data_IF_990437041926
#
_entry.id   IF_990437041926
#
_cell.length_a   1.000
_cell.length_b   1.000
_cell.length_c   1.000
_cell.angle_alpha   90.00
_cell.angle_beta   90.00
_cell.angle_gamma   90.00
#
_symmetry.space_group_name_H-M   'P 1'
#
loop_
_entity.id
_entity.type
_entity.pdbx_description
1 polymer ?
#
# COMPACT_ATOMS: atom_id res chain seq x y z
N UNK A 1 16.06 -13.83 1.37
CA UNK A 1 16.10 -12.41 1.53
C UNK A 1 15.05 -12.18 1.50
N UNK A 2 14.89 -10.91 2.19
CA UNK A 2 14.33 -9.83 2.21
C UNK A 2 13.70 -8.87 0.78
N UNK A 3 12.50 -8.62 0.65
CA UNK A 3 12.19 -8.15 -1.22
C UNK A 3 12.24 -6.67 -0.29
N UNK A 4 12.94 -5.59 -1.79
CA UNK A 4 13.24 -4.36 -1.01
C UNK A 4 12.19 -3.75 -0.78
N UNK A 5 12.15 -2.46 0.21
CA UNK A 5 11.03 -1.33 0.93
C UNK A 5 10.30 -1.36 -0.39
N UNK A 6 11.31 -0.47 -1.07
CA UNK A 6 10.56 -0.25 -2.89
C UNK A 6 9.40 -0.97 -3.28
N UNK A 7 9.98 -2.25 -3.55
CA UNK A 7 9.30 -3.72 -3.89
C UNK A 7 7.79 -3.60 -3.28
N UNK A 8 7.53 -3.54 -1.80
CA UNK A 8 6.66 -3.69 -1.06
C UNK A 8 6.20 -2.56 -1.21
N UNK A 9 5.88 -1.50 -1.19
CA UNK A 9 5.36 -0.34 -1.18
C UNK A 9 4.87 -0.25 -2.81
N UNK A 10 5.06 -0.29 -3.56
CA UNK A 10 5.06 -0.50 -5.18
C UNK A 10 4.00 -1.44 -5.09
N UNK A 11 3.80 -2.59 -4.37
CA UNK A 11 3.17 -3.45 -4.59
C UNK A 11 1.82 -3.36 -3.71
N UNK A 12 2.04 -2.56 -2.80
CA UNK A 12 0.95 -2.40 -2.11
C UNK A 12 0.09 -0.88 -2.85
N UNK A 13 0.57 0.20 -3.42
CA UNK A 13 0.17 0.69 -4.12
C UNK A 13 -0.59 -0.01 -5.99
N UNK A 14 0.27 -0.65 -6.41
CA UNK A 14 -0.90 -1.30 -7.46
C UNK A 14 -1.56 -1.89 -6.97
N UNK A 15 -2.09 -2.61 -6.08
CA UNK A 15 -2.82 -3.47 -5.73
C UNK A 15 -4.16 -2.27 -5.02
N UNK A 16 -3.69 -1.37 -5.05
CA UNK A 16 -4.94 -0.01 -4.32
C UNK A 16 -5.21 0.50 -6.22
N UNK A 17 -4.54 0.36 -6.34
CA UNK A 17 -4.48 1.15 -8.17
C UNK A 17 -5.50 0.52 -8.73
N UNK A 18 -5.39 -1.08 -8.47
CA UNK A 18 -6.11 -1.72 -9.47
C UNK A 18 -7.82 -1.80 -9.02
N UNK A 19 -7.88 -1.71 -7.41
CA UNK A 19 -9.23 -1.63 -6.84
C UNK A 19 -9.53 0.07 -7.31
N UNK A 20 -9.25 1.08 -7.46
CA UNK A 20 -9.26 2.47 -7.73
C UNK A 20 -10.04 1.92 -9.29
N UNK A 21 -9.15 1.61 -10.01
CA UNK A 21 -9.61 1.22 -11.67
C UNK A 21 -10.75 0.47 -11.80
N UNK A 22 -11.29 -0.82 -10.79
CA UNK A 22 -12.35 -1.24 -10.45
C UNK A 22 -13.47 -0.22 -10.63
N UNK A 23 -13.61 0.26 -8.92
CA UNK A 23 -14.20 0.85 -8.59
C UNK A 23 -15.37 2.17 -9.47
N UNK A 24 -14.00 2.62 -10.61
CA UNK A 24 -14.68 3.70 -11.85
C UNK A 24 -15.04 2.83 -12.63
N UNK A 25 -14.66 2.02 -13.25
CA UNK A 25 -15.27 1.09 -14.15
C UNK A 25 -16.54 0.70 -13.47
N UNK A 26 -17.09 -0.11 -12.86
CA UNK A 26 -17.97 0.11 -12.00
C UNK A 26 -19.16 0.65 -11.99
N UNK A 27 -18.58 2.09 -12.02
CA UNK A 27 -19.06 3.65 -11.88
C UNK A 27 -19.94 3.83 -10.48
N UNK A 28 -18.78 3.54 -9.35
CA UNK A 28 -19.18 3.17 -8.15
C UNK A 28 -17.67 4.14 -7.61
N UNK A 29 -17.90 5.10 -7.52
CA UNK A 29 -16.92 6.52 -7.12
C UNK A 29 -16.77 6.76 -5.77
N UNK A 30 -18.36 6.34 -5.09
CA UNK A 30 -18.52 6.57 -3.85
C UNK A 30 -17.44 5.77 -2.64
N UNK A 31 -16.93 4.67 -3.70
CA UNK A 31 -16.13 4.12 -3.11
C UNK A 31 -14.17 4.70 -3.15
N UNK A 32 -13.68 5.47 -3.81
CA UNK A 32 -12.95 6.14 -4.26
C UNK A 32 -12.46 6.81 -2.80
N UNK A 33 -12.90 7.66 -2.29
CA UNK A 33 -12.68 8.32 -0.57
C UNK A 33 -11.72 7.44 0.07
N UNK A 34 -12.31 6.32 0.29
CA UNK A 34 -12.97 5.11 1.39
C UNK A 34 -11.50 4.11 1.05
N UNK A 35 -11.36 4.09 -0.12
CA UNK A 35 -9.73 3.33 -0.57
C UNK A 35 -8.48 4.22 -0.56
N UNK A 36 -8.63 5.43 -1.32
CA UNK A 36 -7.62 6.49 -0.84
C UNK A 36 -6.98 6.70 0.98
N UNK A 37 -8.19 6.50 1.90
CA UNK A 37 -8.09 6.32 3.09
C UNK A 37 -7.32 5.51 3.45
N UNK A 38 -7.81 3.96 2.81
CA UNK A 38 -7.26 2.83 3.46
C UNK A 38 -5.93 2.70 3.02
N UNK A 39 -5.59 3.16 1.72
CA UNK A 39 -4.42 2.97 1.03
C UNK A 39 -2.92 4.09 1.87
N UNK A 40 -3.32 4.73 2.04
CA UNK A 40 -2.68 5.77 3.23
C UNK A 40 -1.72 5.34 4.38
N UNK A 41 -3.73 5.03 4.44
CA UNK A 41 -3.12 3.95 6.45
C UNK A 41 -2.28 3.00 6.31
N UNK A 42 -2.22 2.15 5.45
CA UNK A 42 -1.94 0.73 5.30
C UNK A 42 -0.34 1.35 4.99
N UNK A 43 0.20 2.42 3.98
CA UNK A 43 1.01 2.54 3.89
C UNK A 43 1.53 3.38 4.75
N UNK A 44 2.00 4.29 5.79
CA UNK A 44 1.66 4.13 7.02
C UNK A 44 2.22 3.14 7.81
N UNK A 45 1.37 2.11 8.14
CA UNK A 45 1.58 0.43 8.84
C UNK A 45 2.89 0.18 8.33
N UNK A 46 3.04 -0.12 6.53
CA UNK A 46 3.85 -0.38 5.87
C UNK A 46 5.43 -0.16 6.26
N UNK A 47 5.34 1.37 6.32
CA UNK A 47 6.88 1.77 6.47
C UNK A 47 7.26 1.71 7.89
N UNK A 48 6.00 1.87 8.94
CA UNK A 48 6.61 1.44 10.33
C UNK A 48 7.01 0.01 10.06
N UNK A 49 6.36 -1.02 9.80
CA UNK A 49 7.05 -2.55 9.73
C UNK A 49 8.03 -2.43 9.10
N UNK A 50 8.33 -1.72 7.74
CA UNK A 50 10.00 -2.14 7.37
C UNK A 50 10.89 -1.23 8.25
N UNK A 51 10.56 -0.22 8.91
CA UNK A 51 11.73 0.78 9.83
C UNK A 51 11.84 -0.62 10.68
N UNK A 52 11.16 -1.20 10.99
CA UNK A 52 11.75 -2.40 12.35
C UNK A 52 12.49 -3.22 11.53
N UNK A 53 12.14 -3.64 10.43
CA UNK A 53 12.66 -4.91 9.70
C UNK A 53 14.27 -4.65 9.40
N UNK A 54 14.20 -3.63 8.80
CA UNK A 54 15.51 -2.86 8.25
C UNK A 54 16.33 -2.62 9.49
N UNK A 55 16.00 -2.26 10.62
CA UNK A 55 16.54 -1.96 11.98
C UNK A 55 17.42 -3.01 12.53
N UNK A 56 16.15 -4.66 12.28
CA UNK A 56 16.54 -5.68 12.71
C UNK A 56 17.50 -6.11 11.71
N UNK A 57 17.71 -5.57 10.70
CA UNK A 57 18.61 -6.31 9.41
C UNK A 57 20.23 -5.99 9.91
N UNK A 58 19.90 -4.44 10.49
CA UNK A 58 21.74 -3.60 10.46
C UNK A 58 22.41 -4.50 11.41
N UNK A 59 21.66 -5.42 12.03
CA UNK A 59 22.71 -5.85 13.27
C UNK A 59 24.72 -6.44 12.58
#
# INVERSE_FOLDING_TARGET
>A
MSRSRTAILDNLEEMYREAFDRAKAAGDEAQLPSLDFAYRREQLYFEILLDIRDAMERR
#
